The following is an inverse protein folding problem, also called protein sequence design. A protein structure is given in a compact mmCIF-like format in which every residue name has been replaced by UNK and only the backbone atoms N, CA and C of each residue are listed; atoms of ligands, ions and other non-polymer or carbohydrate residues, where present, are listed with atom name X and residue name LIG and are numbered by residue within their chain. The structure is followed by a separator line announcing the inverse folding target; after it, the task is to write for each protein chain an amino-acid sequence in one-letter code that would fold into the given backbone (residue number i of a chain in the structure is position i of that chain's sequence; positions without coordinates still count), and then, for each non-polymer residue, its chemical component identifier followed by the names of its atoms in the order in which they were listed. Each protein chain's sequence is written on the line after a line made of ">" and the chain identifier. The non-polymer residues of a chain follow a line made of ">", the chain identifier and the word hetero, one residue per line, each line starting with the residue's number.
data_IF_973440536040
#
_entry.id   IF_973440536040
#
_cell.length_a   1.000
_cell.length_b   1.000
_cell.length_c   1.000
_cell.angle_alpha   90.00
_cell.angle_beta   90.00
_cell.angle_gamma   90.00
#
_symmetry.space_group_name_H-M   'P 1'
#
loop_
_entity.id
_entity.type
_entity.pdbx_description
1 polymer ?
#
# COMPACT_ATOMS: atom_id res chain seq x y z
N UNK A 1 -33.04 -22.15 -0.87
CA UNK A 1 -31.31 -22.17 -0.61
C UNK A 1 -31.13 -20.49 0.00
N UNK A 2 -30.77 -20.49 0.68
CA UNK A 2 -30.10 -18.45 1.39
C UNK A 2 -29.49 -18.31 0.41
N UNK A 3 -29.74 -17.35 -0.35
CA UNK A 3 -29.18 -16.62 -1.39
C UNK A 3 -27.55 -15.51 -0.29
N UNK A 4 -26.27 -16.23 0.37
CA UNK A 4 -25.49 -15.38 0.61
C UNK A 4 -25.01 -14.38 -0.07
N UNK A 5 -25.62 -13.05 0.86
CA UNK A 5 -25.21 -11.91 0.46
C UNK A 5 -23.83 -10.95 0.79
N UNK A 6 -22.54 -11.46 -0.02
CA UNK A 6 -20.98 -10.61 -0.31
C UNK A 6 -21.72 -8.94 0.19
N UNK A 7 -21.20 -9.24 1.68
CA UNK A 7 -21.18 -7.03 1.82
C UNK A 7 -19.87 -6.14 1.39
N UNK A 8 -20.42 -5.21 0.66
CA UNK A 8 -19.04 -4.41 0.67
C UNK A 8 -18.07 -3.86 1.36
N UNK A 9 -17.33 -4.35 1.67
CA UNK A 9 -15.85 -3.98 2.60
C UNK A 9 -14.73 -4.17 2.15
N UNK A 10 -14.12 -3.75 2.80
CA UNK A 10 -12.18 -3.46 2.18
C UNK A 10 -11.68 -4.97 2.37
N UNK A 11 -11.67 -5.39 1.29
CA UNK A 11 -10.60 -7.32 1.86
C UNK A 11 -9.31 -6.81 1.36
N UNK A 12 -8.79 -7.33 2.20
CA UNK A 12 -7.24 -7.58 1.79
C UNK A 12 -6.74 -8.99 2.55
N UNK A 13 -5.71 -9.54 1.48
CA UNK A 13 -4.75 -10.70 1.90
C UNK A 13 -3.83 -11.49 1.89
N UNK A 14 -2.95 -11.44 2.85
CA UNK A 14 -1.71 -12.55 2.75
C UNK A 14 -2.14 -13.73 2.32
N UNK A 15 -1.73 -14.68 3.03
CA UNK A 15 -2.21 -15.92 3.37
C UNK A 15 -3.28 -15.83 3.87
N UNK A 16 -3.61 -15.05 4.80
CA UNK A 16 -4.94 -15.33 5.53
C UNK A 16 -6.23 -13.72 4.88
N UNK A 17 -7.46 -14.06 5.05
CA UNK A 17 -8.02 -12.78 4.73
C UNK A 17 -8.05 -11.66 5.72
N UNK A 18 -7.69 -10.35 5.26
CA UNK A 18 -8.23 -9.23 6.32
C UNK A 18 -9.27 -8.43 5.75
N UNK A 19 -10.68 -9.07 6.20
CA UNK A 19 -12.29 -8.24 5.93
C UNK A 19 -11.96 -7.02 6.89
N UNK A 20 -11.94 -5.78 6.68
CA UNK A 20 -12.53 -4.75 7.36
C UNK A 20 -13.68 -4.43 7.82
N UNK A 21 -14.31 -4.80 8.74
CA UNK A 21 -15.53 -4.14 8.71
C UNK A 21 -15.87 -3.12 9.73
N UNK A 22 -17.46 -2.37 10.14
CA UNK A 22 -17.43 -0.95 10.90
C UNK A 22 -17.38 -1.67 12.29
N UNK A 23 -17.34 -3.64 12.93
CA UNK A 23 -17.22 -3.07 13.96
C UNK A 23 -15.22 -3.67 13.88
N UNK A 24 -14.75 -4.06 13.35
CA UNK A 24 -13.02 -3.65 13.48
C UNK A 24 -12.64 -2.73 13.92
N UNK A 25 -11.27 -2.62 14.94
CA UNK A 25 -10.68 -1.79 15.42
C UNK A 25 -9.91 -1.21 14.64
N UNK A 26 -9.22 -0.07 14.96
CA UNK A 26 -8.04 0.67 14.33
C UNK A 26 -6.45 0.11 14.13
N UNK A 27 -7.04 -0.44 12.26
CA UNK A 27 -5.67 -1.58 11.79
C UNK A 27 -4.06 -0.73 11.62
N UNK A 28 -3.67 -1.61 12.17
CA UNK A 28 -1.90 -1.62 12.41
C UNK A 28 -1.10 -1.49 11.26
N UNK A 29 -0.63 -0.67 10.76
CA UNK A 29 0.31 -1.04 9.49
C UNK A 29 1.64 -1.03 10.01
N UNK A 30 2.31 -1.57 10.03
CA UNK A 30 3.82 -1.90 10.42
C UNK A 30 4.37 -1.02 9.28
N UNK A 31 5.15 0.18 10.09
CA UNK A 31 6.15 0.82 8.77
C UNK A 31 7.34 1.04 9.21
N UNK A 32 8.02 -0.36 9.96
CA UNK A 32 9.66 -0.44 10.02
C UNK A 32 10.35 -1.14 8.60
N UNK A 33 9.66 -1.47 8.18
CA UNK A 33 10.03 -2.09 6.61
C UNK A 33 10.45 -1.09 5.84
N UNK A 34 10.65 -0.02 6.22
CA UNK A 34 11.04 1.12 5.60
C UNK A 34 12.56 1.54 5.53
N UNK A 35 13.16 1.78 4.21
CA UNK A 35 14.01 2.21 4.00
C UNK A 35 14.43 3.61 4.20
N UNK A 36 13.77 4.18 4.17
CA UNK A 36 13.62 6.31 4.07
C UNK A 36 13.32 5.83 5.63
N UNK A 37 12.40 5.59 6.37
CA UNK A 37 12.12 5.91 7.77
C UNK A 37 13.02 4.88 8.80
N UNK A 38 13.58 3.67 8.58
CA UNK A 38 14.14 3.03 9.46
C UNK A 38 15.99 2.58 9.27
N UNK A 39 16.68 3.53 10.17
CA UNK A 39 17.79 3.43 9.56
C UNK A 39 18.47 1.79 9.55
N UNK A 40 17.92 0.97 10.68
CA UNK A 40 18.15 -0.20 10.77
C UNK A 40 18.05 -0.92 10.02
N UNK A 41 16.77 -0.58 8.98
CA UNK A 41 16.53 -1.65 7.68
C UNK A 41 17.03 -1.09 6.76
N UNK A 42 17.23 0.38 6.66
CA UNK A 42 17.96 1.03 5.62
C UNK A 42 19.55 -0.09 5.26
N UNK A 43 20.27 -0.38 6.52
CA UNK A 43 21.16 -0.38 6.52
C UNK A 43 21.40 -2.43 6.06
N UNK A 44 20.16 -2.82 6.67
CA UNK A 44 20.35 -4.65 6.04
C UNK A 44 19.90 -4.60 4.80
N UNK A 45 19.24 -3.90 4.46
CA UNK A 45 18.81 -3.96 2.65
C UNK A 45 20.19 -3.76 1.86
N UNK A 46 21.00 -2.45 2.74
CA UNK A 46 22.01 -1.57 1.89
C UNK A 46 23.04 -2.85 1.71
N UNK A 47 23.26 -3.78 2.94
CA UNK A 47 24.43 -4.96 3.02
C UNK A 47 23.72 -6.24 2.72
N UNK A 48 22.53 -6.28 1.91
CA UNK A 48 21.77 -7.42 1.67
C UNK A 48 21.55 -8.35 2.96
N UNK A 49 21.57 -8.16 3.57
CA UNK A 49 21.38 -8.99 5.28
C UNK A 49 19.70 -9.04 4.95
N UNK A 50 19.10 -9.92 4.52
CA UNK A 50 17.61 -10.09 4.15
C UNK A 50 17.11 -10.96 5.39
N UNK A 51 17.88 -12.14 6.16
CA UNK A 51 17.54 -13.08 6.95
C UNK A 51 17.09 -11.72 8.40
N UNK A 52 18.49 -11.28 8.98
CA UNK A 52 17.89 -10.22 9.60
C UNK A 52 16.74 -9.10 9.33
N UNK A 53 16.85 -8.08 7.78
CA UNK A 53 15.29 -7.82 7.59
C UNK A 53 14.13 -8.47 7.82
N UNK A 54 13.93 -9.79 7.51
CA UNK A 54 13.10 -10.76 7.68
C UNK A 54 12.66 -11.11 8.88
N UNK A 55 13.87 -10.75 9.83
CA UNK A 55 13.03 -10.52 11.40
C UNK A 55 12.73 -8.91 12.04
N UNK A 56 12.83 -8.06 11.28
CA UNK A 56 12.15 -6.48 11.36
C UNK A 56 10.62 -7.10 11.03
N UNK A 57 10.60 -7.54 9.79
CA UNK A 57 8.89 -7.41 9.57
C UNK A 57 7.91 -8.49 10.38
N UNK A 58 8.53 -9.72 10.71
CA UNK A 58 8.40 -10.60 11.72
C UNK A 58 7.93 -10.17 13.10
N UNK A 59 9.17 -9.41 13.44
CA UNK A 59 8.69 -8.73 14.63
C UNK A 59 7.63 -7.76 14.89
N UNK A 60 7.04 -6.92 13.45
CA UNK A 60 5.77 -6.44 13.25
C UNK A 60 4.70 -7.37 13.68
N UNK A 61 4.65 -8.19 12.81
CA UNK A 61 3.50 -8.86 12.80
C UNK A 61 3.23 -9.71 14.23
N UNK A 62 4.43 -9.75 14.82
CA UNK A 62 4.32 -10.54 16.75
C UNK A 62 3.57 -9.62 17.10
N UNK A 63 4.28 -8.03 16.89
CA UNK A 63 3.68 -6.91 17.82
C UNK A 63 2.43 -6.55 17.80
N UNK A 64 1.56 -7.34 16.71
CA UNK A 64 0.13 -6.85 16.41
C UNK A 64 -0.15 -5.88 14.89
N UNK A 65 1.00 -5.64 14.26
CA UNK A 65 0.69 -4.79 12.90
C UNK A 65 0.14 -6.16 11.76
N UNK A 66 -1.16 -5.63 11.60
CA UNK A 66 -2.12 -6.29 10.51
C UNK A 66 -1.93 -6.36 8.93
N UNK A 67 -0.82 -5.23 8.77
CA UNK A 67 -0.59 -5.10 7.47
C UNK A 67 0.69 -4.24 7.47
N UNK A 68 1.46 -5.06 6.66
CA UNK A 68 2.90 -5.04 6.66
C UNK A 68 3.19 -4.03 5.47
N UNK A 69 3.87 -2.30 5.93
CA UNK A 69 4.44 -1.54 4.42
C UNK A 69 5.56 -1.86 4.34
N UNK A 70 5.93 -1.86 3.10
CA UNK A 70 7.24 -2.22 2.52
C UNK A 70 7.33 -1.17 1.88
N UNK A 71 8.42 0.12 1.92
CA UNK A 71 9.55 0.74 1.39
C UNK A 71 10.71 0.54 1.16
N UNK A 72 11.07 0.69 -0.62
CA UNK A 72 12.53 0.13 -1.10
C UNK A 72 12.69 1.61 -1.30
N UNK A 73 12.48 3.04 -1.74
CA UNK A 73 12.70 4.34 -2.01
C UNK A 73 14.49 4.67 -1.52
N UNK A 74 15.48 4.24 -2.05
CA UNK A 74 16.48 4.91 -1.82
C UNK A 74 17.32 5.41 -2.87
N UNK A 75 18.02 6.55 -2.70
CA UNK A 75 19.21 6.90 -4.01
C UNK A 75 20.08 5.73 -4.58
N UNK A 76 20.53 4.83 -3.16
CA UNK A 76 21.40 3.94 -3.72
C UNK A 76 20.85 2.90 -3.94
N UNK A 77 19.49 1.95 -4.07
CA UNK A 77 19.41 1.13 -4.36
C UNK A 77 18.43 1.14 -6.01
N UNK A 78 18.75 0.22 -6.41
CA UNK A 78 18.02 -0.14 -7.39
C UNK A 78 16.61 -0.65 -7.00
N UNK A 79 15.44 0.22 -6.85
CA UNK A 79 13.95 0.03 -5.84
C UNK A 79 12.95 -1.23 -6.76
N UNK A 80 13.38 -1.50 -7.53
CA UNK A 80 12.61 -2.67 -8.62
C UNK A 80 13.10 -4.02 -8.42
N UNK A 81 14.56 -4.03 -7.98
CA UNK A 81 15.00 -5.22 -7.57
C UNK A 81 14.77 -5.60 -6.41
N UNK A 82 15.37 -4.48 -5.20
CA UNK A 82 15.12 -4.36 -3.38
C UNK A 82 13.86 -4.68 -3.71
N UNK A 83 12.53 -4.28 -4.13
CA UNK A 83 11.23 -4.19 -3.82
C UNK A 83 10.81 -6.37 -4.23
N UNK A 84 10.98 -6.51 -5.24
CA UNK A 84 10.39 -7.77 -6.10
C UNK A 84 11.96 -8.87 -4.86
N UNK A 85 12.54 -8.73 -4.39
CA UNK A 85 13.24 -9.56 -3.61
C UNK A 85 12.83 -9.19 -2.87
N UNK A 86 12.55 -8.54 -1.98
CA UNK A 86 12.02 -8.84 -0.25
C UNK A 86 10.75 -9.34 -0.13
N UNK A 87 9.71 -8.48 -0.85
CA UNK A 87 8.60 -9.15 -1.45
C UNK A 87 8.34 -10.24 -1.31
N UNK A 88 9.10 -11.29 -2.33
CA UNK A 88 9.40 -12.59 -2.84
C UNK A 88 9.92 -13.60 -1.14
N UNK A 89 10.88 -12.59 -0.60
CA UNK A 89 11.57 -13.47 0.45
C UNK A 89 10.37 -13.43 1.72
N UNK A 90 9.63 -12.24 1.88
CA UNK A 90 8.57 -12.06 3.31
C UNK A 90 7.31 -12.99 2.41
N UNK A 91 7.32 -13.13 1.21
CA UNK A 91 5.76 -14.45 0.96
C UNK A 91 6.51 -16.23 1.18
N UNK A 92 7.67 -16.04 1.11
CA UNK A 92 8.47 -17.80 1.55
C UNK A 92 8.24 -17.85 3.12
N UNK A 93 8.06 -17.19 3.97
CA UNK A 93 7.59 -17.08 5.16
C UNK A 93 6.54 -16.82 5.74
N UNK A 94 5.79 -18.29 6.36
CA UNK A 94 4.26 -18.41 6.45
C UNK A 94 3.74 -17.08 7.67
N UNK A 95 5.14 -16.68 8.83
CA UNK A 95 4.58 -16.24 10.03
C UNK A 95 4.14 -14.66 9.72
N UNK A 96 5.08 -14.34 8.27
CA UNK A 96 5.04 -12.78 7.97
C UNK A 96 3.71 -12.83 6.65
N UNK A 97 3.68 -13.38 6.05
CA UNK A 97 3.12 -13.90 4.95
C UNK A 97 1.73 -14.12 4.85
N UNK A 98 1.35 -14.13 6.27
CA UNK A 98 -0.37 -14.46 6.59
C UNK A 98 -1.18 -12.71 6.57
N UNK A 99 -0.09 -11.76 6.91
CA UNK A 99 -0.65 -10.38 6.64
C UNK A 99 -1.01 -10.29 5.48
N UNK A 100 -1.70 -9.27 4.70
CA UNK A 100 -1.33 -8.37 3.57
C UNK A 100 -0.06 -7.57 3.67
N UNK A 101 0.26 -6.68 2.42
CA UNK A 101 1.63 -5.92 1.86
C UNK A 101 0.64 -4.63 1.57
N UNK A 102 1.23 -3.99 1.90
CA UNK A 102 1.38 -1.96 1.45
C UNK A 102 2.53 -2.52 0.67
N UNK A 103 2.65 -2.20 -0.61
CA UNK A 103 3.64 -1.68 -1.40
C UNK A 103 3.82 -0.19 -1.34
N UNK A 104 5.00 0.24 -1.01
CA UNK A 104 5.20 1.84 -0.99
C UNK A 104 6.26 2.52 -1.82
N UNK A 105 6.15 3.10 -2.71
CA UNK A 105 7.16 4.04 -3.55
C UNK A 105 6.37 5.55 -4.11
N UNK A 106 7.43 6.03 -4.04
CA UNK A 106 7.20 7.26 -4.79
C UNK A 106 7.40 7.02 -6.42
N UNK A 107 7.79 5.55 -7.14
CA UNK A 107 8.15 5.78 -8.32
C UNK A 107 7.26 4.30 -8.43
N UNK A 108 6.24 4.61 -9.57
CA UNK A 108 5.08 3.88 -10.30
C UNK A 108 5.83 2.23 -10.35
N UNK A 109 6.80 2.12 -11.35
CA UNK A 109 7.68 0.97 -11.91
C UNK A 109 8.00 -0.19 -10.55
N UNK A 110 8.40 0.82 -9.63
CA UNK A 110 8.33 -0.14 -7.78
C UNK A 110 7.00 -0.78 -7.90
N UNK A 111 5.94 0.17 -7.33
CA UNK A 111 4.89 -0.21 -7.56
C UNK A 111 4.77 -1.40 -8.39
N UNK A 112 4.89 -1.45 -9.70
CA UNK A 112 4.15 -2.35 -10.25
C UNK A 112 4.64 -3.32 -10.50
N UNK A 113 6.06 -3.72 -9.76
CA UNK A 113 7.31 -4.61 -9.75
C UNK A 113 6.97 -5.31 -8.25
N UNK A 114 6.31 -5.25 -7.68
CA UNK A 114 5.84 -5.82 -6.04
C UNK A 114 4.34 -5.67 -7.05
N UNK A 115 3.64 -5.94 -7.64
CA UNK A 115 2.23 -6.12 -7.52
C UNK A 115 2.48 -7.05 -8.52
N UNK A 116 3.29 -7.50 -9.05
CA UNK A 116 3.53 -8.75 -9.76
C UNK A 116 3.90 -9.94 -8.93
N UNK A 117 4.67 -9.58 -7.97
CA UNK A 117 5.57 -10.63 -6.76
C UNK A 117 4.31 -10.86 -6.08
N UNK A 118 3.48 -9.90 -5.34
CA UNK A 118 1.86 -10.18 -4.12
C UNK A 118 1.66 -11.03 -4.65
N UNK A 119 0.97 -12.21 -3.91
CA UNK A 119 -0.33 -13.05 -4.50
C UNK A 119 -1.22 -12.92 -3.63
N UNK A 120 -1.61 -12.40 -2.55
CA UNK A 120 -2.84 -11.82 -1.93
C UNK A 120 -3.06 -10.49 -2.37
N UNK A 121 -4.42 -9.96 -1.72
CA UNK A 121 -4.74 -8.91 -2.51
C UNK A 121 -4.44 -7.77 -1.41
N UNK A 122 -3.51 -6.57 -1.99
CA UNK A 122 -2.34 -5.62 -1.32
C UNK A 122 -3.06 -4.42 -1.37
N UNK A 123 -2.23 -3.45 -0.82
CA UNK A 123 -2.53 -2.23 -1.13
C UNK A 123 -1.21 -1.25 -1.68
N UNK A 124 -1.62 -0.47 -2.14
CA UNK A 124 -1.24 0.32 -2.94
C UNK A 124 -0.89 1.61 -2.32
N UNK A 125 0.62 1.85 -1.96
CA UNK A 125 1.04 3.35 -1.42
C UNK A 125 1.75 4.05 -2.18
N UNK A 126 1.41 4.92 -2.78
CA UNK A 126 0.19 5.62 -3.34
C UNK A 126 0.25 6.37 -4.68
N UNK A 127 -0.96 6.48 -4.72
CA UNK A 127 -1.36 7.17 -5.94
C UNK A 127 -1.58 8.25 -5.88
N UNK A 128 -1.63 9.66 -6.45
CA UNK A 128 -2.27 10.82 -6.70
C UNK A 128 -2.43 11.40 -7.79
N UNK A 129 -2.78 13.18 -7.60
CA UNK A 129 -3.41 13.87 -9.28
C UNK A 129 -1.89 14.97 -9.10
N UNK A 130 -0.62 14.28 -8.90
CA UNK A 130 0.52 15.61 -8.27
C UNK A 130 1.12 15.91 -10.08
N UNK A 131 1.10 14.77 -10.87
CA UNK A 131 1.27 14.96 -12.07
C UNK A 131 -0.12 14.79 -13.22
N UNK A 132 -0.86 15.21 -12.57
CA UNK A 132 -1.51 15.60 -13.31
C UNK A 132 -2.97 13.95 -13.77
N UNK A 133 -4.25 14.78 -14.08
CA UNK A 133 -5.55 13.27 -13.89
C UNK A 133 -5.35 12.33 -14.93
N UNK A 134 -4.63 12.05 -16.11
CA UNK A 134 -4.16 11.79 -17.27
C UNK A 134 -3.30 10.32 -16.82
N UNK A 135 -2.18 10.64 -15.57
CA UNK A 135 -1.34 9.34 -14.73
C UNK A 135 -2.26 9.10 -13.64
N UNK A 136 -3.09 9.52 -13.00
CA UNK A 136 -3.84 9.30 -12.00
C UNK A 136 -4.88 8.03 -12.60
N UNK A 137 -5.62 8.11 -13.37
CA UNK A 137 -6.11 7.19 -14.14
C UNK A 137 -5.48 5.84 -14.50
N UNK A 138 -4.36 6.37 -15.13
CA UNK A 138 -3.64 5.16 -15.87
C UNK A 138 -3.19 3.93 -14.62
N UNK A 139 -2.60 4.81 -13.86
CA UNK A 139 -2.02 3.89 -12.15
C UNK A 139 -3.06 3.06 -11.68
N UNK A 140 -4.25 3.80 -11.49
CA UNK A 140 -5.40 3.54 -10.99
C UNK A 140 -6.14 2.16 -11.78
N UNK A 141 -6.03 2.57 -13.15
CA UNK A 141 -6.61 1.42 -13.53
C UNK A 141 -5.67 0.19 -13.98
N UNK A 142 -4.43 0.18 -13.46
CA UNK A 142 -3.25 -0.58 -13.52
C UNK A 142 -3.10 -1.34 -12.00
N UNK A 143 -3.47 -0.44 -10.90
CA UNK A 143 -3.95 -1.10 -9.69
C UNK A 143 -4.88 -1.87 -9.70
N UNK A 144 -6.13 -1.56 -10.23
CA UNK A 144 -7.75 -2.21 -10.19
C UNK A 144 -7.48 -3.59 -10.91
N UNK A 145 -6.64 -3.46 -12.50
CA UNK A 145 -6.13 -4.49 -12.94
C UNK A 145 -5.56 -5.97 -12.30
N UNK A 146 -4.93 -5.43 -11.26
CA UNK A 146 -3.99 -6.47 -10.40
C UNK A 146 -5.14 -6.72 -9.13
N UNK A 147 -6.34 -6.07 -8.91
CA UNK A 147 -7.22 -6.39 -7.76
C UNK A 147 -6.51 -5.41 -6.34
N UNK A 148 -5.72 -4.28 -6.10
CA UNK A 148 -5.17 -3.94 -5.31
C UNK A 148 -6.07 -2.86 -4.79
N UNK A 149 -5.93 -2.39 -3.42
CA UNK A 149 -6.63 -1.76 -3.10
C UNK A 149 -5.25 -0.26 -3.20
N UNK A 150 -5.79 0.73 -2.84
CA UNK A 150 -5.63 1.89 -3.16
C UNK A 150 -5.09 2.79 -2.27
N UNK A 151 -4.07 3.38 -1.40
CA UNK A 151 -3.98 4.56 -1.09
C UNK A 151 -3.74 5.95 -1.75
N UNK A 152 -4.63 6.64 -1.70
CA UNK A 152 -4.74 8.36 -2.84
C UNK A 152 -4.69 9.26 -1.62
N UNK A 153 -3.36 9.60 -1.95
CA UNK A 153 -2.70 10.73 -1.12
C UNK A 153 -3.36 12.59 -1.65
N UNK A 154 -3.96 13.27 -0.65
CA UNK A 154 -4.44 14.39 -1.15
C UNK A 154 -3.25 15.38 -1.64
N UNK A 155 -3.04 15.20 -2.89
CA UNK A 155 -1.78 15.66 -3.28
C UNK A 155 -2.73 16.38 -4.83
N UNK A 156 -2.33 17.36 -5.32
CA UNK A 156 -2.53 17.35 -6.97
C UNK A 156 -1.77 18.29 -7.74
N UNK A 157 -2.00 18.71 -9.09
CA UNK A 157 -1.44 19.44 -9.96
C UNK A 157 -1.01 20.76 -8.84
N UNK A 158 -1.49 21.84 -8.05
CA UNK A 158 -1.14 22.42 -7.50
C UNK A 158 -0.55 22.43 -5.93
N UNK A 159 -0.29 21.06 -5.53
CA UNK A 159 0.53 20.59 -4.69
C UNK A 159 0.21 19.87 -3.37
N UNK A 160 0.61 19.48 -2.84
CA UNK A 160 0.26 19.19 -0.86
C UNK A 160 -1.07 19.36 -0.78
N UNK A 161 -1.80 18.98 -0.41
CA UNK A 161 -2.79 19.59 0.89
C UNK A 161 -2.72 19.98 2.45
N UNK A 162 -2.71 20.73 2.52
CA UNK A 162 -2.51 21.59 3.92
C UNK A 162 -3.59 21.55 4.75
N UNK A 163 -4.23 22.88 4.27
CA UNK A 163 -5.56 23.05 5.07
C UNK A 163 -6.92 21.88 4.75
N UNK A 164 -8.09 22.04 5.81
CA UNK A 164 -8.99 20.80 5.85
C UNK A 164 -9.70 20.87 4.56
N UNK A 165 -10.07 22.25 4.06
CA UNK A 165 -11.10 23.08 2.72
C UNK A 165 -10.15 21.63 1.52
N UNK A 166 -9.02 22.47 1.32
CA UNK A 166 -7.97 21.08 0.57
C UNK A 166 -7.86 20.02 -0.09
N UNK A 167 -8.01 19.44 1.70
CA UNK A 167 -8.14 17.71 1.77
C UNK A 167 -9.13 17.12 1.51
N UNK A 168 -10.43 17.97 1.90
CA UNK A 168 -11.59 17.74 1.46
C UNK A 168 -11.88 17.29 -0.39
N UNK A 169 -11.27 18.60 -1.04
CA UNK A 169 -11.42 18.95 -2.23
C UNK A 169 -11.06 18.03 -3.12
N UNK A 170 -9.58 17.75 -2.83
CA UNK A 170 -8.49 17.00 -3.29
C UNK A 170 -9.20 15.28 -3.59
N UNK A 171 -9.68 14.79 -2.07
CA UNK A 171 -9.74 13.52 -1.93
C UNK A 171 -11.43 13.50 -2.90
N UNK A 172 -12.54 14.49 -2.31
CA UNK A 172 -13.70 14.15 -3.40
C UNK A 172 -13.07 14.12 -4.74
N UNK A 173 -12.95 14.95 -5.32
CA UNK A 173 -12.02 14.93 -6.40
C UNK A 173 -11.49 13.58 -7.16
N UNK A 174 -10.86 12.87 -6.69
CA UNK A 174 -10.50 11.72 -6.66
C UNK A 174 -11.08 10.12 -6.37
N UNK A 175 -12.24 11.03 -5.48
CA UNK A 175 -13.20 9.56 -5.28
C UNK A 175 -14.28 9.55 -6.70
N UNK A 176 -14.49 11.03 -7.31
CA UNK A 176 -15.55 10.62 -8.47
C UNK A 176 -14.75 9.75 -9.70
N UNK A 177 -13.42 10.37 -10.21
CA UNK A 177 -12.63 9.63 -10.85
C UNK A 177 -12.37 8.45 -10.53
N UNK A 178 -12.24 7.66 -9.82
CA UNK A 178 -12.06 6.34 -9.18
C UNK A 178 -13.24 6.15 -9.54
N UNK A 179 -14.62 6.44 -8.82
CA UNK A 179 -15.50 5.52 -8.77
C UNK A 179 -16.55 5.26 -10.26
N UNK A 180 -15.95 6.64 -10.81
CA UNK A 180 -17.23 7.49 -11.92
C UNK A 180 -16.24 6.72 -13.38
N UNK A 181 -15.43 6.80 -13.39
CA UNK A 181 -13.97 6.88 -14.55
C UNK A 181 -13.53 5.39 -14.65
N UNK A 182 -13.15 4.92 -13.65
CA UNK A 182 -11.93 4.37 -13.65
C UNK A 182 -13.39 2.36 -13.10
N UNK A 183 -14.30 3.24 -12.66
CA UNK A 183 -15.19 2.52 -11.51
C UNK A 183 -14.33 1.54 -10.59
N UNK A 184 -13.38 2.08 -9.88
CA UNK A 184 -13.02 1.12 -8.43
C UNK A 184 -14.18 1.11 -7.77
N UNK A 185 -14.01 0.07 -6.78
CA UNK A 185 -15.05 -0.29 -5.76
C UNK A 185 -15.07 0.94 -4.26
N UNK A 186 -15.55 1.64 -3.91
CA UNK A 186 -15.38 2.37 -2.74
C UNK A 186 -14.65 2.04 -1.83
N UNK A 187 -14.93 0.58 -1.65
CA UNK A 187 -14.19 0.06 -0.16
C UNK A 187 -13.18 -0.38 -0.44
N UNK A 188 -12.41 0.03 -1.86
CA UNK A 188 -11.12 -0.15 -2.01
C UNK A 188 -10.50 0.74 -2.10
N UNK A 189 -10.80 2.17 -1.87
CA UNK A 189 -10.03 3.39 -1.74
C UNK A 189 -9.80 3.85 -0.62
N UNK A 190 -8.31 3.57 -0.07
CA UNK A 190 -8.00 5.04 1.38
C UNK A 190 -7.66 5.81 1.20
N UNK A 191 -8.08 7.22 1.54
CA UNK A 191 -7.49 8.36 1.24
C UNK A 191 -6.16 8.41 2.44
N UNK A 192 -5.57 9.12 2.18
CA UNK A 192 -4.40 9.82 3.32
C UNK A 192 -4.60 11.74 3.37
N UNK A 193 -5.04 12.20 3.57
CA UNK A 193 -5.35 13.20 3.89
C UNK A 193 -3.84 14.24 4.02
N UNK A 194 -2.91 13.35 4.38
CA UNK A 194 -1.87 14.16 5.26
C UNK A 194 -1.52 13.98 6.54
N UNK A 195 -0.73 13.26 7.19
CA UNK A 195 -0.37 13.71 8.43
C UNK A 195 0.77 14.88 8.24
N UNK A 196 0.71 16.04 9.13
CA UNK A 196 1.77 16.68 8.77
C UNK A 196 2.50 17.01 10.70
N UNK A 197 4.04 16.54 10.53
CA UNK A 197 4.29 16.92 11.79
C UNK A 197 4.18 18.45 12.62
#
# INVERSE_FOLDING_TARGET
>A
MSTVSIKPFLRLSGLEPLVVRPETNFINVGERTNVTGSKKFARLIREEQYEEALSVARQQVESGAQVLDINMDDALLDGVYAMTTFVNLVQSEPDIARIPIMLDSSKFEIILAGLKCVQGKCIVNSISMKEGEEKFIKEAKICKAFGAAVIVMAFDEVGQADTKARKVEICHRAYKILTEQVGFHPEDIIFDPNIFA
#
